data_IF_325815394625
#
_entry.id   IF_325815394625
#
_cell.length_a   1.000
_cell.length_b   1.000
_cell.length_c   1.000
_cell.angle_alpha   90.00
_cell.angle_beta   90.00
_cell.angle_gamma   90.00
#
_symmetry.space_group_name_H-M   'P 1'
#
loop_
_entity.id
_entity.type
_entity.pdbx_description
1 polymer ?
#
# COMPACT_ATOMS: atom_id res chain seq x y z
N UNK A 1 -13.31 -26.49 -19.74
CA UNK A 1 -13.18 -24.83 -19.15
C UNK A 1 -13.44 -24.58 -18.19
N UNK A 2 -12.95 -25.69 -16.89
CA UNK A 2 -12.50 -25.78 -15.44
C UNK A 2 -12.13 -24.16 -14.94
N UNK A 3 -12.92 -23.46 -14.24
CA UNK A 3 -12.82 -22.25 -13.60
C UNK A 3 -11.77 -22.81 -12.29
N UNK A 4 -10.99 -22.58 -12.33
CA UNK A 4 -9.71 -23.00 -11.34
C UNK A 4 -8.88 -22.05 -11.04
N UNK A 5 -8.10 -22.57 -9.36
CA UNK A 5 -7.59 -21.59 -8.99
C UNK A 5 -5.89 -22.02 -8.30
N UNK A 6 -4.90 -21.50 -8.87
CA UNK A 6 -3.71 -22.29 -7.54
C UNK A 6 -3.43 -21.04 -6.37
N UNK A 7 -3.19 -21.43 -5.61
CA UNK A 7 -2.78 -20.86 -4.26
C UNK A 7 -1.47 -21.59 -4.25
N UNK A 8 0.01 -20.43 -3.90
CA UNK A 8 1.22 -20.67 -3.66
C UNK A 8 1.10 -20.31 -2.24
N UNK A 9 1.73 -20.92 -1.35
CA UNK A 9 1.52 -20.57 0.06
C UNK A 9 3.36 -20.92 0.39
N UNK A 10 3.76 -19.66 0.89
CA UNK A 10 5.09 -19.73 2.07
C UNK A 10 5.59 -18.85 2.40
N UNK A 11 6.78 -19.08 3.50
CA UNK A 11 6.80 -18.03 4.66
C UNK A 11 8.42 -16.95 3.65
N UNK A 12 8.66 -16.59 4.91
CA UNK A 12 9.69 -15.48 4.29
C UNK A 12 10.59 -16.61 4.28
N UNK A 13 11.60 -16.03 3.23
CA UNK A 13 12.79 -16.70 2.75
C UNK A 13 12.21 -18.05 1.60
N UNK A 14 11.43 -18.58 1.51
CA UNK A 14 10.83 -20.13 1.02
C UNK A 14 11.10 -20.10 -0.71
N UNK A 15 11.18 -18.49 -1.40
CA UNK A 15 11.68 -18.56 -2.72
C UNK A 15 10.56 -18.18 -3.46
N UNK A 16 9.52 -17.27 -2.99
CA UNK A 16 7.83 -17.53 -3.26
C UNK A 16 8.05 -16.54 -4.75
N UNK A 17 8.96 -15.21 -4.72
CA UNK A 17 9.31 -14.30 -5.51
C UNK A 17 9.79 -14.58 -6.63
N UNK A 18 11.22 -15.61 -6.18
CA UNK A 18 12.05 -16.36 -7.45
C UNK A 18 11.19 -17.11 -8.32
N UNK A 19 10.13 -17.79 -7.17
CA UNK A 19 9.47 -18.96 -8.15
C UNK A 19 8.68 -18.16 -8.84
N UNK A 20 7.99 -17.32 -8.59
CA UNK A 20 6.83 -16.58 -9.49
C UNK A 20 7.50 -16.04 -10.67
N UNK A 21 8.95 -15.64 -10.60
CA UNK A 21 9.50 -14.57 -11.47
C UNK A 21 9.96 -15.96 -12.67
N UNK A 22 10.20 -17.21 -12.28
CA UNK A 22 10.65 -18.07 -12.96
C UNK A 22 9.30 -18.61 -14.06
N UNK A 23 8.14 -18.83 -13.37
CA UNK A 23 6.79 -19.25 -13.44
C UNK A 23 6.27 -17.94 -15.00
N UNK A 24 6.53 -16.37 -14.46
CA UNK A 24 6.24 -15.57 -15.71
C UNK A 24 7.24 -15.16 -16.47
N UNK A 25 8.23 -15.39 -16.32
CA UNK A 25 9.43 -15.79 -17.83
C UNK A 25 8.51 -17.12 -18.79
N UNK A 26 9.03 -18.31 -17.63
CA UNK A 26 8.67 -19.10 -18.54
C UNK A 26 6.89 -19.09 -19.57
N UNK A 27 6.01 -18.65 -18.71
CA UNK A 27 4.82 -18.46 -19.47
C UNK A 27 4.82 -17.95 -20.71
N UNK A 28 5.69 -16.61 -20.58
CA UNK A 28 6.24 -15.43 -21.51
C UNK A 28 6.73 -16.45 -23.06
N UNK A 29 8.05 -17.05 -22.22
CA UNK A 29 8.13 -17.85 -23.43
C UNK A 29 7.34 -18.94 -24.37
N UNK A 30 6.68 -19.38 -23.44
CA UNK A 30 5.59 -19.95 -24.35
C UNK A 30 4.46 -19.35 -25.15
N UNK A 31 4.73 -17.71 -24.91
CA UNK A 31 3.53 -17.33 -25.67
C UNK A 31 2.31 -17.23 -24.83
N UNK A 32 2.22 -16.91 -23.37
CA UNK A 32 1.13 -17.35 -22.72
C UNK A 32 0.80 -16.15 -22.46
N UNK A 33 -0.26 -15.07 -21.84
CA UNK A 33 -1.13 -14.04 -21.75
C UNK A 33 -1.05 -14.05 -20.38
N UNK A 34 -0.79 -13.09 -19.82
CA UNK A 34 -0.39 -13.02 -18.46
C UNK A 34 -0.86 -11.49 -17.57
N UNK A 35 -1.43 -11.70 -16.91
CA UNK A 35 -1.08 -10.36 -15.61
C UNK A 35 -0.77 -10.33 -14.46
N UNK A 36 0.35 -9.22 -14.11
CA UNK A 36 0.58 -9.59 -12.66
C UNK A 36 -0.19 -7.83 -11.67
N UNK A 37 -0.69 -8.57 -10.80
CA UNK A 37 -1.13 -7.83 -9.60
C UNK A 37 -0.90 -8.31 -8.38
N UNK A 38 -1.30 -6.67 -7.56
CA UNK A 38 -0.66 -6.77 -6.05
C UNK A 38 -1.58 -5.74 -5.36
N UNK A 39 -1.87 -5.89 -4.24
CA UNK A 39 -2.70 -5.18 -3.32
C UNK A 39 -2.21 -3.59 -2.98
N UNK A 40 -1.18 -3.31 -2.99
CA UNK A 40 -0.79 -2.01 -2.97
C UNK A 40 0.26 -1.76 -4.26
N UNK A 41 0.69 -0.66 -4.39
CA UNK A 41 1.56 0.17 -4.79
C UNK A 41 2.98 -0.15 -5.33
N UNK A 42 3.72 -0.70 -3.58
CA UNK A 42 4.81 -0.86 -3.75
C UNK A 42 4.51 -2.14 -4.02
N UNK A 43 3.82 -2.95 -3.40
CA UNK A 43 3.65 -4.67 -3.76
C UNK A 43 3.73 -5.07 -5.14
N UNK A 44 2.98 -3.94 -6.04
CA UNK A 44 3.08 -4.05 -7.19
C UNK A 44 4.45 -3.83 -8.10
N UNK A 45 4.99 -2.39 -7.51
CA UNK A 45 6.25 -2.44 -7.81
C UNK A 45 7.70 -3.52 -7.60
N UNK A 46 7.48 -4.04 -6.44
CA UNK A 46 8.55 -5.00 -6.20
C UNK A 46 8.56 -6.67 -7.03
N UNK A 47 6.91 -6.49 -7.33
CA UNK A 47 6.50 -7.58 -8.28
C UNK A 47 7.16 -6.93 -9.89
N UNK A 48 6.61 -6.36 -10.67
CA UNK A 48 7.32 -5.63 -11.55
C UNK A 48 8.77 -6.25 -11.62
N UNK A 49 9.58 -5.64 -10.74
CA UNK A 49 11.04 -5.19 -10.34
C UNK A 49 11.89 -7.12 -10.67
N UNK A 50 10.87 -7.89 -9.54
CA UNK A 50 11.55 -9.09 -9.96
C UNK A 50 11.25 -10.27 -11.22
N UNK A 51 9.92 -9.66 -11.25
CA UNK A 51 9.39 -10.62 -12.65
C UNK A 51 10.08 -10.12 -14.39
N UNK A 52 10.34 -8.48 -14.14
CA UNK A 52 11.02 -8.03 -15.38
C UNK A 52 8.98 -7.73 -16.34
N UNK A 53 8.26 -7.64 -15.65
CA UNK A 53 6.87 -7.28 -16.27
C UNK A 53 6.38 -6.64 -15.60
N UNK A 54 5.51 -5.60 -16.29
CA UNK A 54 4.43 -4.69 -15.51
C UNK A 54 3.78 -5.55 -14.79
N UNK A 55 3.32 -4.61 -12.82
CA UNK A 55 2.52 -5.38 -12.69
C UNK A 55 1.45 -3.77 -11.71
N UNK A 56 0.41 -4.40 -11.66
CA UNK A 56 -0.53 -3.48 -11.18
C UNK A 56 -1.22 -3.14 -9.85
N UNK A 57 -1.74 -2.00 -9.28
CA UNK A 57 -2.79 -3.13 -8.06
C UNK A 57 -4.00 -3.42 -8.79
N UNK A 58 -4.54 -4.39 -7.94
CA UNK A 58 -5.93 -5.13 -8.12
C UNK A 58 -6.65 -3.66 -8.00
N UNK A 59 -6.87 -2.85 -7.29
CA UNK A 59 -7.81 -1.65 -7.57
C UNK A 59 -8.06 -0.84 -8.63
N UNK A 60 -7.05 -0.44 -9.21
CA UNK A 60 -6.75 -0.60 -10.62
C UNK A 60 -6.95 -1.22 -11.77
N UNK A 61 -6.57 -2.24 -11.47
CA UNK A 61 -6.82 -2.92 -13.06
C UNK A 61 -8.18 -3.73 -12.52
N UNK A 62 -9.52 -4.00 -11.54
CA UNK A 62 -10.61 -4.14 -11.92
C UNK A 62 -11.87 -3.55 -11.69
N UNK A 63 -11.46 -2.35 -11.22
CA UNK A 63 -12.59 -0.92 -10.98
C UNK A 63 -12.52 0.00 -11.96
N UNK A 64 -13.41 0.49 -12.25
CA UNK A 64 -13.21 2.21 -13.00
C UNK A 64 -14.82 2.85 -12.40
N UNK A 65 -14.36 4.06 -12.65
CA UNK A 65 -15.04 5.29 -11.82
C UNK A 65 -16.54 5.25 -12.15
N UNK A 66 -17.70 5.48 -11.64
CA UNK A 66 -18.58 5.53 -11.80
C UNK A 66 -19.14 6.68 -12.31
N UNK A 67 -19.82 7.05 -13.79
CA UNK A 67 -20.21 8.38 -14.19
C UNK A 67 -20.83 8.98 -13.59
N UNK A 68 -21.97 8.09 -12.49
CA UNK A 68 -23.15 8.43 -12.23
C UNK A 68 -23.73 7.92 -10.80
N UNK A 69 -23.58 8.75 -9.72
CA UNK A 69 -24.49 8.51 -8.51
C UNK A 69 -23.51 8.99 -7.54
N UNK A 70 -24.32 9.85 -6.61
CA UNK A 70 -23.68 10.18 -4.66
C UNK A 70 -22.73 11.07 -4.54
N UNK A 71 -22.75 11.30 -3.91
CA UNK A 71 -21.68 12.16 -2.89
C UNK A 71 -20.07 11.56 -2.73
N UNK A 72 -20.26 9.86 -2.81
CA UNK A 72 -19.48 9.10 -2.51
C UNK A 72 -19.18 8.49 -4.07
N UNK A 73 -17.66 8.44 -4.25
CA UNK A 73 -17.66 8.42 -5.90
C UNK A 73 -17.48 6.70 -5.67
N UNK A 74 -18.60 6.25 -5.79
CA UNK A 74 -19.00 4.75 -6.10
C UNK A 74 -17.93 4.34 -7.09
N UNK A 75 -17.19 3.34 -7.08
CA UNK A 75 -16.25 2.28 -8.34
C UNK A 75 -16.83 1.13 -8.61
N UNK A 76 -17.58 1.02 -9.51
CA UNK A 76 -18.16 -0.34 -10.27
C UNK A 76 -16.49 -1.13 -10.88
N UNK A 77 -16.94 -2.69 -10.69
CA UNK A 77 -16.50 -3.98 -11.11
C UNK A 77 -16.32 -3.13 -12.57
N UNK A 78 -14.77 -3.48 -12.96
CA UNK A 78 -14.97 -3.09 -15.02
C UNK A 78 -15.22 -4.46 -15.31
N UNK A 79 -15.57 -4.20 -16.80
CA UNK A 79 -15.63 -5.87 -17.48
C UNK A 79 -14.08 -6.06 -18.03
N UNK A 80 -14.31 -7.34 -17.57
CA UNK A 80 -12.62 -8.26 -18.08
C UNK A 80 -12.98 -7.98 -19.42
N UNK A 81 -12.01 -7.56 -19.94
CA UNK A 81 -12.00 -7.62 -21.78
C UNK A 81 -10.85 -8.87 -22.30
N UNK A 82 -10.10 -9.56 -21.16
CA UNK A 82 -9.15 -10.18 -21.62
C UNK A 82 -9.46 -12.09 -21.71
N UNK A 83 -9.45 -12.70 -22.43
CA UNK A 83 -9.46 -13.98 -22.76
C UNK A 83 -8.02 -14.72 -22.53
N UNK A 84 -8.50 -16.28 -22.19
CA UNK A 84 -7.13 -17.08 -22.00
C UNK A 84 -5.88 -16.16 -21.45
N UNK A 85 -6.01 -16.06 -20.21
CA UNK A 85 -5.03 -14.71 -19.18
C UNK A 85 -5.22 -15.85 -17.84
N UNK A 86 -3.69 -15.62 -17.56
CA UNK A 86 -3.54 -16.07 -15.97
C UNK A 86 -3.20 -14.65 -15.45
N UNK A 87 -4.20 -14.78 -14.58
CA UNK A 87 -3.61 -13.51 -13.34
C UNK A 87 -2.87 -14.00 -12.24
N UNK A 88 -1.52 -13.31 -12.23
CA UNK A 88 -0.71 -13.62 -10.95
C UNK A 88 -1.30 -12.09 -9.98
N UNK A 89 -1.81 -12.66 -8.87
CA UNK A 89 -1.33 -11.78 -7.62
C UNK A 89 -0.74 -12.13 -6.49
N UNK A 90 0.39 -11.05 -6.53
CA UNK A 90 1.32 -11.35 -5.47
C UNK A 90 0.74 -10.70 -4.17
N UNK A 91 1.06 -11.14 -2.82
CA UNK A 91 0.86 -10.30 -1.58
C UNK A 91 -0.73 -10.94 -1.54
N UNK A 92 -1.30 -11.77 -1.61
CA UNK A 92 -3.12 -12.20 -1.58
C UNK A 92 -3.38 -12.26 -0.08
N UNK A 93 -2.62 -12.46 1.13
CA UNK A 93 -2.85 -12.75 2.16
C UNK A 93 -3.63 -11.31 2.82
N UNK A 94 -3.02 -10.00 2.04
CA UNK A 94 -3.93 -8.77 2.32
C UNK A 94 -5.10 -8.55 1.55
N UNK A 95 -5.97 -9.88 0.91
CA UNK A 95 -7.52 -9.51 0.20
C UNK A 95 -8.21 -9.79 1.29
N UNK A 96 -8.87 -9.24 1.30
CA UNK A 96 -10.08 -9.31 2.25
C UNK A 96 -11.69 -9.90 1.80
N UNK A 97 -12.13 -10.24 2.57
CA UNK A 97 -13.81 -10.90 2.16
C UNK A 97 -14.80 -9.62 2.91
N UNK A 98 -14.51 -8.87 3.36
CA UNK A 98 -15.32 -8.07 4.38
C UNK A 98 -14.47 -6.49 4.35
N UNK A 99 -15.42 -5.69 3.46
CA UNK A 99 -14.61 -4.05 4.07
C UNK A 99 -16.14 -3.45 4.90
N UNK A 100 -15.91 -2.55 5.71
CA UNK A 100 -16.37 -1.76 6.34
C UNK A 100 -16.39 -0.59 5.63
N UNK A 101 -17.37 0.16 4.99
CA UNK A 101 -16.93 1.35 4.33
C UNK A 101 -16.38 1.36 2.64
N UNK A 102 -16.57 0.36 2.34
CA UNK A 102 -16.16 0.77 0.88
C UNK A 102 -16.56 1.32 0.00
N UNK A 103 -15.53 2.31 -0.55
CA UNK A 103 -16.31 2.86 -2.40
C UNK A 103 -16.56 2.05 -3.65
N UNK A 104 -15.73 0.69 -3.52
CA UNK A 104 -15.17 0.04 -4.47
C UNK A 104 -16.23 -1.09 -4.69
N UNK A 105 -16.90 -1.17 -5.73
CA UNK A 105 -17.66 -2.53 -6.15
C UNK A 105 -18.29 -2.93 -4.91
N UNK A 106 -18.68 -4.40 -4.47
CA UNK A 106 -19.39 -4.64 -3.79
C UNK A 106 -18.74 -4.39 -2.44
N UNK A 107 -17.91 -3.77 -2.27
CA UNK A 107 -17.62 -3.65 -0.91
C UNK A 107 -16.49 -5.16 -0.43
N UNK A 108 -16.51 -6.48 -1.35
CA UNK A 108 -15.43 -7.60 -0.85
C UNK A 108 -14.52 -7.48 -2.05
N UNK A 109 -13.36 -7.13 -1.81
CA UNK A 109 -12.48 -7.33 -2.81
C UNK A 109 -11.62 -8.86 -3.36
N UNK A 110 -12.36 -9.43 -2.60
CA UNK A 110 -12.08 -11.51 -3.18
C UNK A 110 -12.97 -11.41 -4.07
N UNK A 111 -14.30 -10.90 -3.79
CA UNK A 111 -15.74 -11.23 -4.78
C UNK A 111 -15.53 -10.55 -5.73
N UNK A 112 -15.23 -9.58 -5.69
CA UNK A 112 -14.88 -8.38 -7.03
C UNK A 112 -13.94 -9.20 -8.14
N UNK A 113 -12.50 -9.88 -7.05
CA UNK A 113 -11.60 -10.32 -7.91
C UNK A 113 -11.65 -11.21 -9.03
N UNK A 114 -12.51 -12.61 -8.13
CA UNK A 114 -13.05 -13.47 -8.50
C UNK A 114 -14.05 -13.48 -9.73
N UNK A 115 -15.33 -12.20 -9.58
CA UNK A 115 -15.80 -12.28 -10.30
C UNK A 115 -15.20 -11.27 -11.87
N UNK A 116 -14.15 -10.41 -11.54
CA UNK A 116 -13.92 -9.74 -12.35
C UNK A 116 -12.97 -11.11 -13.79
N UNK A 117 -12.18 -11.98 -12.89
CA UNK A 117 -10.78 -12.74 -13.46
C UNK A 117 -12.02 -13.86 -14.04
N UNK A 118 -13.37 -15.11 -13.81
CA UNK A 118 -13.88 -15.66 -14.22
C UNK A 118 -15.04 -15.50 -14.96
N UNK A 119 -15.36 -13.75 -15.00
CA UNK A 119 -16.62 -13.15 -16.29
C UNK A 119 -15.61 -13.51 -17.56
N UNK A 120 -14.94 -13.72 -18.20
CA UNK A 120 -13.91 -14.16 -19.34
C UNK A 120 -13.84 -15.69 -19.33
N UNK A 121 -14.18 -16.03 -20.74
CA UNK A 121 -13.63 -17.62 -20.95
C UNK A 121 -11.68 -17.60 -20.46
N UNK A 122 -11.53 -18.84 -20.46
CA UNK A 122 -10.52 -19.15 -20.12
C UNK A 122 -9.22 -18.32 -19.53
N UNK A 123 -9.91 -17.79 -18.38
CA UNK A 123 -8.89 -16.72 -17.66
C UNK A 123 -8.93 -17.73 -15.93
N UNK A 124 -7.85 -18.03 -15.27
CA UNK A 124 -7.36 -18.19 -14.54
C UNK A 124 -6.35 -17.50 -13.27
N UNK A 125 -6.69 -17.89 -12.21
CA UNK A 125 -5.51 -16.63 -11.17
C UNK A 125 -4.76 -18.08 -10.44
N UNK A 126 -3.99 -17.38 -9.74
CA UNK A 126 -2.52 -18.15 -9.51
C UNK A 126 -2.22 -16.94 -7.90
N UNK A 127 -2.85 -17.17 -6.86
CA UNK A 127 -2.79 -16.51 -5.52
C UNK A 127 -1.52 -17.24 -5.06
N UNK A 128 -0.54 -16.08 -4.39
CA UNK A 128 0.76 -16.31 -4.11
C UNK A 128 0.78 -15.39 -2.66
N UNK A 129 1.02 -16.36 -1.22
CA UNK A 129 1.14 -15.51 -0.64
C UNK A 129 1.76 -16.10 0.95
N UNK A 130 1.52 -15.91 1.95
CA UNK A 130 2.01 -16.24 3.21
C UNK A 130 0.87 -16.04 4.24
N UNK A 131 0.88 -17.13 5.12
CA UNK A 131 -0.41 -17.42 6.01
C UNK A 131 -0.22 -17.09 7.30
N UNK A 132 1.13 -17.21 7.84
CA UNK A 132 1.66 -16.42 8.95
C UNK A 132 1.74 -14.99 9.05
N UNK A 133 1.26 -13.92 7.64
CA UNK A 133 1.93 -12.58 7.94
C UNK A 133 0.67 -12.21 8.40
N UNK A 134 0.35 -10.83 8.70
CA UNK A 134 -1.21 -10.43 9.19
C UNK A 134 -2.31 -10.60 8.21
N UNK A 135 -3.85 -11.46 8.82
CA UNK A 135 -4.51 -11.00 7.83
C UNK A 135 -5.39 -9.88 7.86
N UNK A 136 -6.32 -9.21 6.90
CA UNK A 136 -6.79 -8.30 6.75
C UNK A 136 -7.66 -8.19 7.66
N UNK A 137 -7.69 -6.79 8.53
CA UNK A 137 -8.26 -5.83 8.98
C UNK A 137 -9.54 -6.79 9.63
N UNK A 138 -9.93 -6.86 10.86
CA UNK A 138 -11.12 -7.56 11.39
C UNK A 138 -11.46 -8.79 10.74
N UNK A 139 -10.33 -9.68 10.09
CA UNK A 139 -10.36 -11.67 9.91
C UNK A 139 -9.31 -11.66 10.53
N UNK A 140 -10.15 -13.43 11.05
CA UNK A 140 -8.57 -14.21 11.99
C UNK A 140 -7.87 -14.88 10.99
N UNK A 141 -7.80 -14.76 9.63
CA UNK A 141 -7.03 -15.68 8.96
C UNK A 141 -7.34 -15.14 7.33
N UNK A 142 -6.65 -14.95 6.39
CA UNK A 142 -6.78 -14.78 4.81
C UNK A 142 -7.49 -15.40 4.02
N UNK A 143 -8.59 -14.60 4.03
CA UNK A 143 -9.78 -15.74 2.95
C UNK A 143 -9.07 -16.08 1.34
N UNK A 144 -8.29 -15.40 0.91
CA UNK A 144 -7.42 -15.73 -0.14
C UNK A 144 -6.40 -16.90 -0.66
N UNK A 145 -5.74 -17.30 0.87
CA UNK A 145 -5.18 -18.46 0.92
C UNK A 145 -6.05 -19.61 1.34
N UNK A 146 -7.07 -19.21 1.47
CA UNK A 146 -7.96 -20.46 2.02
C UNK A 146 -8.85 -21.35 1.11
N UNK A 147 -8.43 -22.94 0.85
CA UNK A 147 -9.43 -23.80 0.20
C UNK A 147 -10.95 -23.36 0.37
N UNK A 148 -10.93 -23.84 1.01
CA UNK A 148 -12.62 -23.84 1.82
C UNK A 148 -13.69 -22.35 0.89
N UNK A 149 -12.93 -21.54 1.54
CA UNK A 149 -13.54 -20.38 0.95
C UNK A 149 -13.87 -19.97 -0.95
N UNK A 150 -12.87 -20.53 -1.24
CA UNK A 150 -12.40 -20.53 -2.96
C UNK A 150 -13.12 -21.29 -3.02
N UNK A 151 -13.20 -22.38 -2.70
CA UNK A 151 -13.91 -23.88 -3.40
C UNK A 151 -15.53 -23.35 -3.30
N UNK A 152 -16.15 -22.53 -2.00
CA UNK A 152 -17.34 -22.19 -2.37
C UNK A 152 -17.64 -20.82 -3.29
N UNK A 153 -16.90 -20.05 -3.80
CA UNK A 153 -17.09 -19.66 -5.26
C UNK A 153 -17.30 -20.75 -6.52
N UNK A 154 -17.76 -22.00 -6.07
CA UNK A 154 -17.22 -22.94 -7.46
C UNK A 154 -16.02 -23.20 -7.71
N UNK A 155 -15.14 -22.67 -7.60
CA UNK A 155 -13.33 -23.20 -8.07
C UNK A 155 -13.10 -24.41 -7.63
N UNK A 156 -12.36 -24.71 -8.72
CA UNK A 156 -11.79 -25.91 -8.29
C UNK A 156 -10.40 -25.36 -7.67
N UNK A 157 -9.72 -25.81 -6.73
CA UNK A 157 -8.84 -25.16 -5.95
C UNK A 157 -7.54 -26.41 -6.06
N UNK A 158 -6.31 -25.91 -6.50
CA UNK A 158 -4.83 -26.49 -6.12
C UNK A 158 -3.99 -25.79 -5.14
N UNK A 159 -3.74 -26.27 -4.46
CA UNK A 159 -2.67 -25.93 -3.62
C UNK A 159 -0.87 -26.80 -3.95
N UNK A 160 0.22 -25.55 -3.30
CA UNK A 160 1.47 -25.61 -3.18
C UNK A 160 1.45 -25.09 -2.10
N UNK A 161 2.28 -25.41 -1.28
CA UNK A 161 3.23 -25.21 0.00
C UNK A 161 4.84 -25.43 0.13
N UNK A 162 5.25 -24.16 -0.29
CA UNK A 162 6.69 -23.88 -0.07
C UNK A 162 7.09 -24.10 1.41
N UNK A 163 7.80 -25.09 1.98
CA UNK A 163 8.26 -25.67 3.14
C UNK A 163 9.28 -25.36 3.70
N UNK A 164 10.38 -25.12 2.38
CA UNK A 164 11.44 -25.06 2.55
C UNK A 164 12.24 -23.98 2.75
N UNK A 165 12.79 -23.00 4.22
CA UNK A 165 13.53 -22.07 3.77
C UNK A 165 14.84 -21.57 2.56
N UNK A 166 14.76 -21.72 1.64
CA UNK A 166 16.23 -21.68 0.83
C UNK A 166 17.16 -20.44 1.30
N UNK A 167 16.85 -19.81 1.66
CA UNK A 167 18.03 -18.79 2.42
C UNK A 167 18.77 -19.15 3.55
N UNK A 168 20.04 -19.44 3.46
CA UNK A 168 20.49 -19.95 4.81
C UNK A 168 20.04 -19.46 6.21
N UNK A 169 19.03 -20.18 6.65
CA UNK A 169 18.21 -18.69 8.26
C UNK A 169 19.49 -19.10 9.19
N UNK A 170 20.35 -19.80 9.02
CA UNK A 170 22.03 -20.39 10.06
C UNK A 170 22.90 -19.35 9.94
N UNK A 171 22.71 -18.17 8.74
CA UNK A 171 23.28 -16.90 8.70
C UNK A 171 22.66 -15.47 9.00
N UNK A 172 21.48 -15.81 9.05
CA UNK A 172 20.11 -14.44 9.01
C UNK A 172 19.65 -14.79 10.89
N UNK A 173 19.59 -13.59 11.68
CA UNK A 173 19.35 -13.56 12.75
C UNK A 173 17.78 -13.08 12.18
N UNK A 174 17.10 -12.37 11.46
CA UNK A 174 15.63 -12.10 11.05
C UNK A 174 14.78 -13.33 10.17
N UNK A 175 16.05 -14.23 9.49
CA UNK A 175 14.72 -15.54 9.33
C UNK A 175 14.55 -16.54 10.18
N UNK A 176 15.89 -16.54 10.94
CA UNK A 176 16.29 -17.51 12.49
C UNK A 176 14.52 -16.84 13.10
N UNK A 177 14.80 -16.25 13.80
CA UNK A 177 13.47 -15.64 14.36
C UNK A 177 12.38 -15.84 14.26
N UNK A 178 12.09 -15.18 12.90
CA UNK A 178 11.01 -15.32 12.14
C UNK A 178 10.37 -17.00 11.64
N UNK A 179 11.24 -17.67 11.58
CA UNK A 179 10.96 -19.11 11.62
C UNK A 179 10.65 -19.40 13.11
N UNK A 180 11.07 -19.50 14.16
CA UNK A 180 10.70 -19.84 15.17
C UNK A 180 9.43 -18.97 15.31
N UNK A 181 9.32 -17.53 15.53
CA UNK A 181 7.77 -16.61 15.69
C UNK A 181 6.72 -17.69 14.63
N UNK A 182 6.96 -18.47 13.35
CA UNK A 182 6.34 -18.78 12.85
C UNK A 182 5.90 -20.15 13.12
N UNK A 183 6.40 -20.85 14.05
CA UNK A 183 6.59 -22.26 14.46
C UNK A 183 5.30 -22.01 15.50
N UNK A 184 5.75 -20.99 16.43
CA UNK A 184 4.61 -20.46 17.43
C UNK A 184 2.74 -20.25 16.93
N UNK A 185 2.80 -19.74 15.26
CA UNK A 185 1.46 -19.72 14.23
C UNK A 185 1.33 -20.76 14.15
N UNK A 186 1.58 -21.71 13.46
CA UNK A 186 1.56 -23.31 12.46
C UNK A 186 1.13 -24.18 13.91
N UNK A 187 1.36 -23.96 15.35
CA UNK A 187 1.30 -25.75 16.37
C UNK A 187 0.69 -24.61 17.62
N UNK A 188 -0.16 -23.49 17.44
CA UNK A 188 -1.14 -22.86 18.59
C UNK A 188 -0.32 -23.54 19.87
N UNK A 189 1.37 -22.90 19.89
CA UNK A 189 1.77 -23.35 20.47
C UNK A 189 2.25 -22.12 21.80
N UNK A 190 1.19 -20.48 21.43
CA UNK A 190 2.17 -18.80 22.17
C UNK A 190 1.48 -18.82 23.61
N UNK A 191 2.04 -19.70 24.25
CA UNK A 191 1.77 -19.35 25.87
C UNK A 191 2.68 -18.15 26.38
N UNK A 192 3.85 -17.25 25.88
CA UNK A 192 4.23 -16.94 26.03
C UNK A 192 4.98 -15.57 24.87
N UNK A 193 5.49 -14.89 25.17
CA UNK A 193 6.33 -13.99 24.40
C UNK A 193 7.82 -14.97 23.99
N UNK A 194 7.98 -14.31 22.53
CA UNK A 194 9.21 -15.20 21.70
C UNK A 194 10.44 -14.58 22.45
N UNK A 195 10.99 -15.21 22.78
CA UNK A 195 12.54 -15.20 22.83
C UNK A 195 13.35 -14.86 21.49
N UNK A 196 13.78 -13.99 21.59
CA UNK A 196 14.65 -13.35 20.37
C UNK A 196 15.78 -13.60 20.70
N UNK A 197 16.43 -14.13 19.26
CA UNK A 197 17.96 -14.73 19.38
C UNK A 197 18.84 -13.60 18.84
N UNK A 198 20.17 -13.03 19.16
CA UNK A 198 21.06 -12.09 18.72
C UNK A 198 21.89 -12.27 18.57
N UNK A 199 22.79 -13.24 19.24
CA UNK A 199 23.92 -14.21 19.54
C UNK A 199 24.62 -14.48 17.98
N UNK A 200 25.53 -14.27 17.62
CA UNK A 200 25.96 -14.85 16.00
C UNK A 200 25.50 -14.27 14.82
N UNK A 201 24.25 -13.15 15.12
CA UNK A 201 24.03 -13.07 14.27
C UNK A 201 24.31 -11.49 13.36
N UNK A 202 24.95 -10.98 11.80
CA UNK A 202 25.17 -10.10 11.88
C UNK A 202 23.84 -8.65 11.82
N UNK A 203 23.02 -9.18 10.97
CA UNK A 203 21.76 -8.82 11.31
C UNK A 203 20.15 -8.43 11.54
N UNK A 204 20.76 -8.58 13.14
CA UNK A 204 19.74 -8.06 14.00
C UNK A 204 19.73 -7.26 15.77
N UNK A 205 19.83 -6.28 15.38
CA UNK A 205 20.69 -5.87 16.96
C UNK A 205 19.52 -5.53 17.55
N UNK A 206 19.66 -4.78 19.06
CA UNK A 206 18.77 -3.98 19.98
C UNK A 206 19.47 -2.86 20.06
N UNK A 207 18.49 -1.82 19.89
CA UNK A 207 19.04 -0.53 19.79
C UNK A 207 17.96 0.21 21.08
N UNK A 208 19.01 0.96 22.13
CA UNK A 208 18.12 1.33 23.58
C UNK A 208 17.73 3.10 22.56
N UNK A 209 16.80 3.19 23.06
CA UNK A 209 15.98 4.79 23.00
C UNK A 209 16.46 5.69 23.05
N UNK A 210 17.67 5.84 23.78
CA UNK A 210 19.06 7.15 23.97
C UNK A 210 19.70 7.22 22.67
N UNK A 211 20.48 5.54 22.08
CA UNK A 211 21.15 5.63 20.68
C UNK A 211 19.95 5.82 19.67
N UNK A 212 18.54 5.75 19.63
CA UNK A 212 17.86 5.97 18.57
C UNK A 212 18.18 6.79 17.32
N UNK A 213 18.27 8.15 17.68
CA UNK A 213 18.29 9.00 16.96
C UNK A 213 20.15 9.10 16.07
N UNK A 214 20.78 8.55 16.72
CA UNK A 214 22.07 8.64 16.18
C UNK A 214 21.84 7.00 15.10
N UNK A 215 21.48 6.13 15.47
CA UNK A 215 21.02 4.88 14.55
C UNK A 215 20.13 4.72 13.75
N UNK A 216 19.32 5.79 13.67
CA UNK A 216 18.65 6.47 12.56
C UNK A 216 19.07 7.36 11.36
N UNK A 217 19.94 8.43 12.36
CA UNK A 217 20.89 8.85 11.72
C UNK A 217 21.93 8.06 10.61
N UNK A 218 22.08 7.13 10.96
CA UNK A 218 23.53 6.39 10.29
C UNK A 218 22.65 5.93 9.23
N UNK A 219 21.84 4.76 9.49
CA UNK A 219 21.02 4.23 8.52
C UNK A 219 20.61 5.08 7.19
N UNK A 220 19.79 6.33 7.73
CA UNK A 220 19.68 7.66 6.50
C UNK A 220 20.89 7.59 5.92
N UNK A 221 21.75 7.57 6.76
CA UNK A 221 23.20 7.89 5.61
C UNK A 221 24.01 6.53 4.79
N UNK A 222 23.50 5.33 5.23
CA UNK A 222 23.90 4.08 4.70
C UNK A 222 23.01 3.69 3.72
N UNK A 223 22.01 3.65 3.69
CA UNK A 223 20.62 2.99 2.93
C UNK A 223 19.47 4.29 2.18
N UNK A 224 19.48 5.71 3.30
CA UNK A 224 18.65 6.35 2.96
C UNK A 224 17.56 6.09 3.25
N UNK A 225 16.84 7.28 3.10
CA UNK A 225 15.57 7.46 4.08
C UNK A 225 14.27 6.60 3.78
N UNK A 226 14.39 6.03 2.42
CA UNK A 226 13.41 5.48 1.25
C UNK A 226 13.41 3.83 1.45
N UNK A 227 14.62 3.85 2.17
CA UNK A 227 15.10 2.50 2.53
C UNK A 227 15.31 2.27 3.84
N UNK A 228 15.34 2.84 5.13
CA UNK A 228 14.85 2.99 6.64
C UNK A 228 13.51 3.18 6.43
N UNK A 229 12.74 2.25 7.42
CA UNK A 229 11.56 2.30 8.59
C UNK A 229 11.25 2.35 9.53
N UNK A 230 10.81 3.05 10.07
CA UNK A 230 10.34 3.06 11.51
C UNK A 230 8.82 1.90 11.53
N UNK A 231 8.66 0.81 12.30
CA UNK A 231 6.95 -0.33 12.43
C UNK A 231 7.05 -0.26 13.47
N UNK A 232 5.83 0.32 13.95
CA UNK A 232 5.15 0.33 15.43
C UNK A 232 3.41 -0.47 15.61
N UNK A 233 3.14 -0.52 16.18
CA UNK A 233 1.86 -1.44 16.70
C UNK A 233 0.67 -0.21 16.33
N UNK A 234 0.53 0.99 16.70
CA UNK A 234 -0.39 1.88 16.62
C UNK A 234 0.03 3.32 15.76
N UNK A 235 -1.30 4.19 15.63
CA UNK A 235 -0.75 5.55 14.61
C UNK A 235 -0.43 6.55 15.52
N UNK A 236 -0.93 6.26 16.82
CA UNK A 236 -0.28 7.45 17.86
C UNK A 236 1.30 6.81 18.11
N UNK A 237 1.94 5.92 18.20
CA UNK A 237 3.10 5.68 18.23
C UNK A 237 4.13 6.20 17.05
N UNK A 238 3.31 5.94 15.84
CA UNK A 238 4.00 5.74 14.46
C UNK A 238 3.79 7.56 14.49
N UNK A 239 2.96 8.45 14.76
CA UNK A 239 2.90 10.10 14.70
C UNK A 239 4.05 10.46 15.69
N UNK A 240 4.42 9.86 17.19
CA UNK A 240 5.34 10.20 18.05
C UNK A 240 6.83 10.29 16.89
N UNK A 241 7.06 8.96 16.47
CA UNK A 241 8.12 8.90 15.97
C UNK A 241 8.55 9.96 14.67
N UNK A 242 7.42 9.70 13.54
CA UNK A 242 7.29 10.68 12.91
C UNK A 242 7.78 11.94 13.20
N UNK A 243 7.38 12.82 14.05
CA UNK A 243 7.53 14.09 15.02
C UNK A 243 9.26 14.48 15.49
N UNK A 244 9.54 13.15 15.93
CA UNK A 244 10.38 12.86 16.67
C UNK A 244 11.93 12.78 15.50
N UNK A 245 11.36 12.01 14.73
CA UNK A 245 12.41 11.65 13.30
C UNK A 245 12.44 13.06 12.85
N UNK A 246 11.49 13.84 12.38
CA UNK A 246 11.73 15.18 11.56
C UNK A 246 12.45 16.09 12.39
N UNK A 247 12.34 15.98 13.79
CA UNK A 247 12.63 17.29 14.38
C UNK A 247 14.14 17.19 15.14
N UNK A 248 14.65 15.61 15.63
CA UNK A 248 15.91 15.27 16.02
C UNK A 248 16.58 15.01 15.09
N UNK A 249 15.99 13.88 14.33
CA UNK A 249 17.26 13.53 13.17
C UNK A 249 17.26 14.31 12.05
N UNK A 250 16.16 14.66 11.47
CA UNK A 250 16.03 15.52 10.07
C UNK A 250 16.35 17.03 10.48
N UNK A 251 16.09 17.42 11.89
CA UNK A 251 16.31 19.14 12.08
C UNK A 251 15.11 19.59 11.06
N UNK A 252 13.90 19.36 11.18
CA UNK A 252 12.60 19.88 10.85
C UNK A 252 12.29 20.40 11.19
N UNK A 253 11.43 21.81 11.44
CA UNK A 253 10.76 22.52 12.68
C UNK A 253 9.55 23.12 12.06
N UNK A 254 9.13 22.89 10.48
CA UNK A 254 7.81 23.54 10.01
C UNK A 254 7.13 22.03 10.34
N UNK A 255 5.57 22.60 9.72
CA UNK A 255 4.88 22.09 9.43
C UNK A 255 5.20 20.95 8.30
N UNK A 256 5.53 21.22 7.61
CA UNK A 256 5.94 20.75 5.60
C UNK A 256 6.74 20.99 5.25
N UNK A 257 8.00 20.45 4.89
CA UNK A 257 8.83 20.78 4.54
C UNK A 257 9.41 20.28 3.37
N UNK A 258 9.87 20.85 1.97
CA UNK A 258 10.78 20.21 1.11
C UNK A 258 11.94 18.83 1.26
N UNK A 259 11.45 17.88 0.92
CA UNK A 259 12.28 16.75 1.64
C UNK A 259 11.80 15.52 2.25
N UNK A 260 10.61 16.13 2.90
CA UNK A 260 9.41 15.32 3.60
C UNK A 260 8.98 14.12 2.94
N UNK A 261 9.10 12.95 3.51
CA UNK A 261 8.55 11.86 2.90
C UNK A 261 6.85 11.45 4.00
N UNK A 262 6.18 11.33 2.72
CA UNK A 262 4.59 11.87 3.23
C UNK A 262 4.25 10.07 2.38
N UNK A 263 3.27 9.62 3.16
CA UNK A 263 1.97 8.31 3.16
C UNK A 263 0.95 8.97 3.07
N UNK A 264 0.06 8.53 1.87
CA UNK A 264 -1.03 8.88 1.31
C UNK A 264 -2.13 7.62 2.27
N UNK A 265 -3.00 8.41 2.45
CA UNK A 265 -4.33 8.13 3.91
C UNK A 265 -5.50 7.89 3.14
N UNK A 266 -6.18 8.35 1.95
CA UNK A 266 -7.05 8.17 1.47
C UNK A 266 -6.58 8.03 -0.18
N UNK A 267 -7.55 7.02 -0.48
CA UNK A 267 -7.42 7.06 -2.03
C UNK A 267 -7.85 8.14 -2.73
N UNK A 268 -6.89 9.38 -4.06
CA UNK A 268 -7.23 10.06 -4.80
C UNK A 268 -7.52 9.30 -6.13
N UNK A 269 -8.85 10.09 -6.50
CA UNK A 269 -9.23 9.68 -7.92
C UNK A 269 -8.80 11.23 -8.87
N UNK A 270 -8.78 11.43 -10.20
CA UNK A 270 -8.82 12.51 -10.51
C UNK A 270 -9.90 12.31 -11.88
N UNK A 271 -10.62 13.05 -11.56
CA UNK A 271 -12.04 13.87 -12.07
C UNK A 271 -11.77 13.48 -13.72
N UNK A 272 -12.82 12.51 -14.47
CA UNK A 272 -12.26 11.65 -16.37
C UNK A 272 -12.56 13.22 -16.67
N UNK A 273 -11.33 13.62 -17.45
CA UNK A 273 -11.50 14.88 -18.52
C UNK A 273 -12.71 14.13 -19.85
N UNK A 274 -13.54 14.59 -19.48
CA UNK A 274 -14.06 15.02 -20.90
C UNK A 274 -13.07 14.89 -22.32
N UNK A 275 -13.36 13.63 -23.28
CA UNK A 275 -12.94 13.86 -25.03
C UNK A 275 -13.41 15.02 -24.96
N UNK A 276 -12.85 15.71 -25.79
CA UNK A 276 -13.33 16.88 -26.50
C UNK A 276 -14.51 16.57 -27.15
N UNK A 277 -16.01 16.86 -26.59
CA UNK A 277 -17.22 16.97 -28.00
C UNK A 277 -16.58 16.16 -29.65
N UNK A 278 -16.79 15.65 -29.85
CA UNK A 278 -17.63 15.06 -31.69
C UNK A 278 -17.99 16.26 -32.37
N UNK A 279 -17.20 17.27 -32.10
CA UNK A 279 -17.90 18.21 -33.22
C UNK A 279 -17.26 19.24 -34.19
N UNK A 280 -15.72 19.44 -33.85
CA UNK A 280 -15.11 20.76 -34.50
C UNK A 280 -13.72 19.52 -35.22
N UNK A 281 -14.00 18.35 -36.18
CA UNK A 281 -13.01 18.03 -36.85
C UNK A 281 -13.65 17.28 -38.50
N UNK A 282 -14.33 18.50 -38.99
CA UNK A 282 -14.60 18.20 -40.48
C UNK A 282 -14.09 19.86 -40.84
N UNK A 283 -12.75 20.75 -40.67
CA UNK A 283 -12.31 21.50 -41.62
C UNK A 283 -10.59 21.93 -41.46
N UNK A 284 -9.28 21.67 -41.77
CA UNK A 284 -8.22 21.70 -42.14
C UNK A 284 -7.73 20.91 -42.69
N UNK A 285 -7.78 20.21 -44.12
CA UNK A 285 -6.52 19.84 -44.95
C UNK A 285 -5.47 20.87 -45.00
N UNK A 286 -4.05 19.88 -44.61
CA UNK A 286 -2.92 20.56 -46.21
C UNK A 286 -2.38 21.66 -45.16
N UNK A 287 -1.18 21.77 -44.77
CA UNK A 287 0.14 22.48 -44.89
C UNK A 287 0.65 23.07 -43.79
N UNK A 288 1.93 22.64 -43.86
CA UNK A 288 2.94 23.82 -42.64
C UNK A 288 3.54 22.61 -41.62
N UNK A 289 4.16 22.39 -41.56
CA UNK A 289 5.78 22.09 -40.30
C UNK A 289 5.79 24.20 -39.63
N UNK A 290 5.95 23.78 -38.82
CA UNK A 290 5.87 24.94 -37.90
C UNK A 290 5.66 24.61 -36.36
N UNK A 291 7.19 24.72 -36.20
CA UNK A 291 7.52 25.18 -34.79
C UNK A 291 6.47 24.87 -33.59
N UNK A 292 6.73 24.19 -32.43
CA UNK A 292 6.19 23.92 -31.21
C UNK A 292 6.77 25.14 -30.16
N UNK A 293 5.66 26.40 -29.72
CA UNK A 293 5.53 26.92 -28.72
C UNK A 293 4.71 26.40 -27.57
N UNK A 294 5.78 26.46 -26.65
CA UNK A 294 5.07 25.64 -25.06
C UNK A 294 3.98 26.64 -24.95
N UNK A 295 2.44 26.01 -24.75
CA UNK A 295 1.47 26.44 -24.17
C UNK A 295 1.92 25.83 -22.76
N UNK A 296 2.29 26.11 -21.63
CA UNK A 296 1.99 26.01 -20.14
C UNK A 296 0.85 26.04 -19.89
N UNK A 297 -0.75 25.21 -19.57
CA UNK A 297 -1.70 25.09 -19.03
C UNK A 297 -1.92 23.62 -19.44
N UNK A 298 -1.91 23.58 -17.37
CA UNK A 298 -2.55 22.26 -16.92
C UNK A 298 -1.82 20.81 -17.06
N UNK A 299 -1.05 20.56 -16.96
CA UNK A 299 -0.01 19.17 -16.33
C UNK A 299 -1.11 18.14 -16.50
N UNK A 300 -1.27 17.96 -17.49
CA UNK A 300 -2.03 16.26 -17.56
C UNK A 300 -1.21 15.29 -16.70
N UNK A 301 -1.61 14.25 -15.72
CA UNK A 301 -0.77 13.22 -14.59
C UNK A 301 -0.31 11.92 -15.83
N UNK A 302 1.10 12.71 -16.17
CA UNK A 302 1.45 11.88 -17.60
C UNK A 302 2.19 10.41 -17.10
N UNK A 303 2.57 10.70 -16.06
CA UNK A 303 3.52 9.66 -15.37
C UNK A 303 2.75 8.41 -14.43
N UNK A 304 1.52 8.81 -13.69
CA UNK A 304 0.41 7.55 -12.91
C UNK A 304 -0.29 7.64 -14.28
N UNK A 305 0.04 6.30 -15.03
CA UNK A 305 -0.96 5.68 -15.49
C UNK A 305 -2.31 5.14 -14.84
N UNK A 306 -3.76 5.90 -15.39
CA UNK A 306 -4.99 5.75 -14.84
C UNK A 306 -5.65 6.67 -13.80
N UNK A 307 -4.43 7.90 -13.44
CA UNK A 307 -5.22 8.71 -12.53
C UNK A 307 -5.52 8.70 -10.98
N UNK A 308 -4.90 7.42 -10.63
CA UNK A 308 -5.22 6.94 -9.58
C UNK A 308 -4.38 7.06 -8.72
N UNK A 309 -4.08 7.70 -7.49
CA UNK A 309 -3.37 7.41 -6.01
C UNK A 309 -3.72 6.62 -4.74
N UNK A 310 -2.85 5.52 -4.50
CA UNK A 310 -3.57 4.72 -3.66
C UNK A 310 -3.35 5.16 -2.24
N UNK A 311 -4.22 4.36 -1.00
CA UNK A 311 -3.99 4.76 -0.03
C UNK A 311 -2.80 3.76 0.45
N UNK A 312 -1.50 4.42 1.09
CA UNK A 312 -0.59 3.40 0.88
C UNK A 312 0.56 3.72 0.20
N UNK A 313 0.46 4.69 -1.02
CA UNK A 313 1.14 4.97 -1.51
C UNK A 313 1.88 6.32 -0.61
N UNK A 314 3.57 6.63 -1.07
CA UNK A 314 4.84 6.95 -0.49
C UNK A 314 5.04 8.27 -1.41
N UNK A 315 5.11 9.14 -0.73
CA UNK A 315 5.09 10.25 -1.93
C UNK A 315 6.35 11.31 -1.28
N UNK A 316 7.40 12.00 -1.88
CA UNK A 316 8.57 12.76 -1.60
C UNK A 316 8.33 14.17 -1.68
N UNK A 317 8.02 15.30 -0.85
CA UNK A 317 7.30 16.59 -1.04
C UNK A 317 9.02 17.11 -1.51
N UNK A 318 8.51 17.53 -3.01
CA UNK A 318 9.54 18.67 -3.94
C UNK A 318 9.44 20.05 -3.53
N UNK A 319 8.54 20.66 -3.14
CA UNK A 319 7.72 22.04 -2.76
C UNK A 319 6.57 22.27 -2.37
N UNK A 320 6.39 23.29 -1.14
CA UNK A 320 5.59 23.63 -0.53
C UNK A 320 5.48 25.11 -0.44
N UNK A 321 4.04 25.46 -1.00
CA UNK A 321 3.28 26.91 -1.27
C UNK A 321 1.98 26.72 -1.14
N UNK A 322 2.22 28.32 -0.73
CA UNK A 322 0.31 28.75 -0.18
C UNK A 322 -0.05 27.96 0.52
N UNK A 323 0.46 27.64 2.02
CA UNK A 323 -0.36 27.57 2.86
C UNK A 323 -1.08 28.08 3.61
N UNK A 324 -2.78 27.99 3.64
CA UNK A 324 -3.81 28.70 3.97
C UNK A 324 -4.76 27.76 4.43
N UNK A 325 -5.91 28.85 5.53
CA UNK A 325 -7.05 28.37 6.55
C UNK A 325 -8.36 28.55 5.17
N UNK A 326 -9.33 27.27 5.36
CA UNK A 326 -10.38 27.40 4.27
C UNK A 326 -11.36 26.24 4.87
N UNK A 327 -12.31 26.68 4.79
CA UNK A 327 -13.05 25.43 5.91
C UNK A 327 -13.20 24.87 6.98
N UNK A 328 -12.55 25.57 7.65
CA UNK A 328 -11.55 25.63 8.93
C UNK A 328 -10.79 24.01 9.19
N UNK A 329 -10.25 24.10 7.82
CA UNK A 329 -8.81 23.08 7.79
C UNK A 329 -7.63 23.81 6.71
N UNK A 330 -6.11 23.50 7.38
CA UNK A 330 -5.28 23.83 6.74
C UNK A 330 -5.12 23.19 5.30
N UNK A 331 -4.71 24.04 4.34
CA UNK A 331 -4.20 23.20 3.46
C UNK A 331 -2.87 23.98 2.72
N UNK A 332 -2.07 22.66 1.79
CA UNK A 332 -0.95 23.66 1.04
C UNK A 332 -0.94 23.08 -0.01
N UNK A 333 -0.71 24.22 -1.07
CA UNK A 333 0.22 23.86 -2.59
C UNK A 333 1.12 23.00 -2.38
N UNK A 334 1.38 21.77 -3.05
CA UNK A 334 2.99 21.17 -2.92
C UNK A 334 3.28 20.12 -4.11
N UNK A 335 4.13 20.17 -4.64
CA UNK A 335 4.67 19.46 -5.79
C UNK A 335 4.94 17.97 -4.83
N UNK A 336 4.60 16.86 -5.24
CA UNK A 336 4.67 15.28 -4.65
C UNK A 336 5.27 14.82 -5.72
N UNK A 337 6.54 13.97 -5.16
CA UNK A 337 7.33 12.89 -6.18
C UNK A 337 6.77 11.59 -5.57
N UNK A 338 6.45 10.89 -6.36
CA UNK A 338 6.19 9.32 -6.08
C UNK A 338 7.23 8.39 -6.08
N UNK A 339 8.28 7.64 -5.67
CA UNK A 339 8.83 6.82 -5.39
C UNK A 339 8.62 5.49 -6.29
N UNK A 340 7.33 5.13 -6.46
CA UNK A 340 6.84 3.76 -6.62
C UNK A 340 6.39 3.83 -8.33
N UNK A 341 5.90 5.07 -8.47
CA UNK A 341 6.04 5.66 -10.30
C UNK A 341 6.84 6.24 -10.41
N UNK A 342 7.70 5.55 -10.62
CA UNK A 342 9.12 6.51 -11.23
C UNK A 342 9.56 7.59 -11.15
N UNK A 343 9.46 8.03 -10.04
CA UNK A 343 9.63 9.51 -9.55
C UNK A 343 8.94 10.17 -10.14
N UNK A 344 7.88 9.93 -10.58
CA UNK A 344 6.97 10.93 -11.49
C UNK A 344 6.15 12.09 -10.32
N UNK A 345 6.29 13.43 -10.94
CA UNK A 345 5.94 14.57 -10.19
C UNK A 345 4.18 14.82 -10.11
N UNK A 346 4.05 15.40 -8.81
CA UNK A 346 2.22 15.93 -9.27
C UNK A 346 2.18 17.12 -8.40
N UNK A 347 1.72 18.16 -8.88
CA UNK A 347 0.79 19.22 -8.06
C UNK A 347 -0.16 18.95 -7.99
N UNK A 348 -0.29 19.36 -6.35
CA UNK A 348 -1.62 18.97 -5.82
C UNK A 348 -2.10 20.03 -4.83
N UNK A 349 -3.39 19.99 -3.94
CA UNK A 349 -3.58 20.45 -2.96
C UNK A 349 -3.20 19.12 -1.50
N UNK A 350 -2.85 19.41 -0.73
CA UNK A 350 -3.05 18.72 0.58
C UNK A 350 -3.10 18.92 1.82
N UNK A 351 -4.41 18.29 2.92
CA UNK A 351 -4.38 19.13 4.21
C UNK A 351 -3.45 18.69 5.14
N UNK A 352 -3.14 19.68 5.32
CA UNK A 352 -2.20 19.08 6.60
C UNK A 352 -2.41 18.83 7.79
N UNK A 353 -3.90 19.03 8.40
CA UNK A 353 -4.40 18.90 9.77
C UNK A 353 -4.45 17.20 9.63
N UNK A 354 -4.40 16.46 8.41
CA UNK A 354 -4.11 15.06 8.59
C UNK A 354 -2.49 14.37 9.08
N UNK A 355 -1.62 15.60 9.06
CA UNK A 355 -0.04 15.14 8.98
C UNK A 355 -0.01 14.28 10.78
N UNK A 356 -0.65 15.19 11.71
CA UNK A 356 -0.70 14.68 13.02
C UNK A 356 -1.88 14.06 13.82
N UNK A 357 -2.93 14.08 12.87
CA UNK A 357 -4.14 13.57 13.48
C UNK A 357 -3.51 12.17 14.29
N UNK A 358 -4.60 11.30 15.14
CA UNK A 358 -4.20 10.17 15.68
C UNK A 358 -4.96 9.08 15.14
N UNK A 359 -6.31 9.70 14.39
CA UNK A 359 -7.15 9.26 13.08
C UNK A 359 -6.37 8.64 12.27
N UNK A 360 -7.05 7.35 11.04
CA UNK A 360 -6.43 7.17 10.05
C UNK A 360 -6.03 8.12 8.91
N UNK A 361 -6.91 8.68 8.63
CA UNK A 361 -7.63 9.90 7.86
C UNK A 361 -8.30 10.65 8.31
N UNK A 362 -8.97 11.76 8.06
CA UNK A 362 -10.28 12.73 8.69
C UNK A 362 -11.30 11.60 8.74
N UNK A 363 -11.62 11.88 10.09
CA UNK A 363 -13.20 11.55 10.61
C UNK A 363 -14.51 11.52 9.81
N UNK A 364 -15.16 10.84 9.75
CA UNK A 364 -16.09 11.05 9.37
C UNK A 364 -17.05 12.83 9.21
N UNK A 365 -17.15 12.96 10.88
CA UNK A 365 -17.34 14.46 11.16
C UNK A 365 -16.90 15.49 10.39
N UNK A 366 -15.32 14.97 10.32
CA UNK A 366 -14.57 16.30 9.44
C UNK A 366 -14.76 16.28 7.66
N UNK A 367 -14.83 15.03 7.41
CA UNK A 367 -15.48 14.37 6.18
C UNK A 367 -16.73 15.45 5.71
N UNK A 368 -17.34 15.38 6.66
CA UNK A 368 -18.99 16.00 6.48
C UNK A 368 -18.93 17.39 6.46
N UNK A 369 -17.94 17.93 7.77
CA UNK A 369 -17.48 19.07 7.90
C UNK A 369 -17.63 19.96 6.04
N UNK A 370 -16.09 18.97 6.64
CA UNK A 370 -15.80 19.82 5.05
C UNK A 370 -16.44 19.56 3.62
N UNK A 371 -17.19 18.66 3.18
CA UNK A 371 -18.27 18.69 2.20
C UNK A 371 -19.24 19.44 2.43
N UNK A 372 -19.94 19.84 3.86
CA UNK A 372 -20.71 21.32 3.76
C UNK A 372 -20.01 22.84 3.60
N UNK A 373 -19.12 22.92 4.06
CA UNK A 373 -18.32 24.18 3.99
C UNK A 373 -18.38 24.09 2.84
N UNK A 374 -17.99 23.38 1.16
CA UNK A 374 -17.47 23.59 0.14
C UNK A 374 -19.05 23.80 -0.67
N UNK A 375 -19.82 22.76 -0.17
CA UNK A 375 -21.10 22.82 -0.71
C UNK A 375 -21.84 24.33 -1.11
N UNK A 376 -21.57 25.37 0.30
CA UNK A 376 -21.81 26.20 0.45
C UNK A 376 -21.69 27.02 -0.32
N UNK A 377 -20.49 26.97 -1.01
CA UNK A 377 -19.55 27.75 -2.45
C UNK A 377 -20.53 27.35 -3.47
N UNK A 378 -21.07 26.39 -3.75
CA UNK A 378 -21.90 26.47 -5.06
C UNK A 378 -23.36 26.31 -4.65
N UNK A 379 -23.82 26.93 -3.61
CA UNK A 379 -25.26 27.47 -3.66
C UNK A 379 -26.31 27.90 -4.40
N UNK A 380 -25.34 29.00 -5.38
CA UNK A 380 -26.08 29.37 -6.92
C UNK A 380 -26.30 28.57 -7.65
N UNK A 381 -25.64 27.27 -8.02
CA UNK A 381 -25.61 25.95 -9.05
C UNK A 381 -27.00 26.14 -8.86
N UNK A 382 -28.35 26.09 -9.61
CA UNK A 382 -29.56 25.66 -9.55
C UNK A 382 -29.93 23.86 -9.38
N UNK A 383 -29.05 23.17 -10.34
CA UNK A 383 -28.99 22.22 -10.22
C UNK A 383 -28.44 21.31 -9.05
N UNK A 384 -29.18 20.63 -8.54
CA UNK A 384 -28.57 19.02 -7.58
C UNK A 384 -27.26 18.69 -8.15
N UNK A 385 -27.57 17.90 -9.27
CA UNK A 385 -26.67 16.98 -10.20
C UNK A 385 -25.21 17.86 -10.44
N UNK A 386 -25.65 19.06 -11.03
CA UNK A 386 -24.83 20.12 -11.51
C UNK A 386 -23.57 20.60 -10.19
N UNK A 387 -24.52 20.90 -8.85
CA UNK A 387 -23.41 21.38 -7.78
C UNK A 387 -22.82 20.20 -7.74
N UNK A 388 -23.38 18.69 -7.28
CA UNK A 388 -22.94 17.60 -6.96
C UNK A 388 -21.57 17.59 -8.18
N UNK A 389 -21.42 17.60 -9.44
CA UNK A 389 -20.50 17.81 -9.93
C UNK A 389 -19.37 18.46 -10.04
N UNK A 390 -19.65 19.52 -9.47
CA UNK A 390 -18.64 20.98 -8.98
C UNK A 390 -18.22 20.50 -7.81
N UNK A 391 -18.45 19.74 -6.69
CA UNK A 391 -17.95 19.52 -5.77
C UNK A 391 -17.08 18.30 -6.04
N UNK A 392 -17.13 17.42 -6.80
CA UNK A 392 -16.54 16.81 -6.99
C UNK A 392 -15.22 16.87 -7.94
N UNK A 393 -15.45 18.11 -8.76
CA UNK A 393 -14.16 18.73 -9.79
C UNK A 393 -13.27 19.63 -8.87
N UNK A 394 -13.69 20.01 -7.20
CA UNK A 394 -13.41 20.87 -6.15
C UNK A 394 -12.02 20.19 -5.43
N UNK A 395 -10.81 21.49 -5.84
CA UNK A 395 -9.49 21.14 -5.57
C UNK A 395 -9.59 20.50 -3.74
N UNK A 396 -10.13 21.39 -3.53
CA UNK A 396 -10.19 21.41 -1.76
C UNK A 396 -10.75 20.13 -1.28
N UNK A 397 -11.94 19.69 -1.86
CA UNK A 397 -13.11 18.20 -1.38
C UNK A 397 -11.87 17.23 -1.74
N UNK A 398 -11.25 17.39 -2.88
CA UNK A 398 -10.71 16.43 -3.56
C UNK A 398 -8.84 16.67 -3.11
N UNK A 399 -8.87 17.58 -1.71
CA UNK A 399 -7.18 17.27 -1.21
C UNK A 399 -6.95 15.85 -0.88
N UNK A 400 -5.48 16.02 -0.96
CA UNK A 400 -5.04 14.46 -0.91
C UNK A 400 -4.82 14.62 1.06
N UNK A 401 -5.20 13.54 1.56
CA UNK A 401 -5.11 13.20 2.92
C UNK A 401 -3.48 12.50 3.05
N UNK A 402 -2.55 13.31 3.42
CA UNK A 402 -1.30 12.51 3.69
C UNK A 402 -0.83 12.30 5.47
N UNK A 403 -0.11 11.49 6.10
CA UNK A 403 0.89 11.46 6.65
C UNK A 403 2.32 11.75 6.42
N UNK A 404 3.28 11.87 7.41
CA UNK A 404 4.48 11.19 7.44
C UNK A 404 4.83 9.71 7.35
N UNK A 405 5.82 9.39 6.67
CA UNK A 405 5.67 8.30 6.20
C UNK A 405 7.24 7.80 6.66
N UNK A 406 7.84 8.29 7.52
CA UNK A 406 9.41 7.98 7.96
C UNK A 406 8.82 6.61 9.56
N UNK A 407 7.87 6.70 9.69
CA UNK A 407 7.26 5.48 11.44
C UNK A 407 5.49 4.95 10.37
N UNK A 408 5.09 4.09 10.25
CA UNK A 408 3.80 4.00 9.90
C UNK A 408 3.88 2.13 10.88
N UNK A 409 2.33 1.83 10.80
CA UNK A 409 2.12 0.64 11.32
C UNK A 409 2.06 -0.74 10.77
N UNK A 410 2.92 -1.79 11.39
CA UNK A 410 2.77 -3.02 10.40
C UNK A 410 1.54 -3.24 9.76
N UNK A 411 0.51 -2.74 9.50
CA UNK A 411 -0.45 -3.02 8.40
C UNK A 411 -0.33 -2.27 7.54
N UNK A 412 0.09 -1.20 7.50
CA UNK A 412 0.94 -0.72 6.49
C UNK A 412 2.03 -0.71 6.16
N UNK A 413 2.91 -1.35 6.34
CA UNK A 413 4.21 -1.53 6.05
C UNK A 413 3.82 -3.09 5.38
N UNK A 414 2.70 -4.38 5.49
CA UNK A 414 2.55 -5.18 4.23
C UNK A 414 2.68 -4.84 3.21
N UNK A 415 3.28 -5.52 2.63
CA UNK A 415 3.94 -5.96 0.89
C UNK A 415 5.08 -4.68 0.88
N UNK A 416 5.37 -4.13 1.81
CA UNK A 416 6.59 -3.41 1.42
C UNK A 416 7.80 -3.68 1.90
N UNK A 417 9.22 -3.55 1.52
CA UNK A 417 10.12 -3.96 2.53
C UNK A 417 10.99 -3.22 2.13
N UNK A 418 12.42 -2.82 2.97
CA UNK A 418 13.04 -2.18 3.27
C UNK A 418 14.42 -2.54 3.85
N UNK A 419 15.25 -1.95 3.95
CA UNK A 419 16.61 -2.47 4.20
C UNK A 419 16.91 -2.45 5.29
N UNK A 420 16.40 -1.53 5.88
CA UNK A 420 16.63 -0.95 7.46
C UNK A 420 14.92 -1.19 8.21
N UNK A 421 14.83 -1.75 9.31
CA UNK A 421 13.80 -1.81 9.35
C UNK A 421 13.86 -1.52 11.32
N UNK A 422 13.49 -0.80 11.93
CA UNK A 422 13.71 -0.27 13.45
C UNK A 422 11.73 -0.82 13.93
N UNK A 423 11.91 -1.74 14.46
CA UNK A 423 10.85 -1.96 15.13
C UNK A 423 10.40 -1.99 16.77
N UNK A 424 9.33 -0.73 16.76
CA UNK A 424 9.09 -0.71 18.29
C UNK A 424 7.44 -1.61 18.49
N UNK A 425 7.66 -2.34 19.10
CA UNK A 425 6.74 -3.18 19.98
C UNK A 425 5.77 -2.09 21.33
N UNK A 426 6.30 -1.46 21.64
CA UNK A 426 6.33 -0.89 22.77
C UNK A 426 5.70 -1.88 23.78
N UNK A 427 5.03 -1.56 24.88
CA UNK A 427 4.97 -2.12 26.36
C UNK A 427 4.16 -3.32 25.99
N UNK A 428 5.18 -4.39 26.11
CA UNK A 428 4.12 -6.14 26.04
C UNK A 428 4.50 -6.95 27.14
N UNK A 429 3.28 -7.45 27.68
CA UNK A 429 3.71 -8.26 28.61
C UNK A 429 2.82 -9.73 28.23
N UNK A 430 3.16 -10.99 29.07
CA UNK A 430 2.89 -12.48 28.38
C UNK A 430 1.17 -12.56 28.61
N UNK A 431 0.26 -11.69 29.09
CA UNK A 431 -0.82 -11.44 29.17
C UNK A 431 -1.40 -10.90 28.92
N UNK A 432 -0.86 -9.85 27.61
CA UNK A 432 -1.16 -8.91 26.42
C UNK A 432 -0.62 -9.99 25.11
N UNK A 433 -0.56 -10.76 25.13
CA UNK A 433 -0.25 -12.15 24.04
C UNK A 433 -1.06 -12.43 23.48
N UNK A 434 -1.53 -12.25 21.82
CA UNK A 434 -2.53 -12.75 21.05
C UNK A 434 -2.08 -13.55 20.01
N UNK A 435 -3.14 -14.17 19.45
CA UNK A 435 -2.64 -14.83 18.09
C UNK A 435 -2.12 -13.54 16.74
N UNK A 436 -3.02 -12.61 16.97
CA UNK A 436 -3.03 -11.39 16.18
C UNK A 436 -1.57 -10.80 16.17
N UNK A 437 -1.25 -10.78 18.13
CA UNK A 437 0.43 -10.04 17.78
C UNK A 437 1.29 -10.70 17.24
N UNK A 438 1.11 -12.14 17.57
CA UNK A 438 2.21 -13.21 16.89
C UNK A 438 2.64 -13.08 15.26
N UNK A 439 0.89 -13.10 14.15
CA UNK A 439 0.84 -12.38 13.47
C UNK A 439 1.33 -10.90 12.95
N UNK A 440 1.48 -10.33 13.64
CA UNK A 440 2.14 -8.89 13.79
C UNK A 440 3.60 -8.73 13.78
N UNK A 441 4.20 -9.97 14.61
CA UNK A 441 5.50 -9.87 14.92
C UNK A 441 5.98 -10.36 13.61
N UNK A 442 5.71 -11.37 13.32
CA UNK A 442 6.40 -12.21 12.33
C UNK A 442 6.22 -11.13 11.14
N UNK A 443 5.18 -10.76 10.76
CA UNK A 443 5.29 -9.73 9.46
C UNK A 443 5.93 -8.43 9.55
N UNK A 444 6.04 -7.81 10.57
CA UNK A 444 7.35 -6.81 10.74
C UNK A 444 8.65 -7.30 10.48
N UNK A 445 8.92 -8.54 11.47
CA UNK A 445 10.27 -9.32 10.75
C UNK A 445 10.70 -9.14 9.81
N UNK A 446 9.69 -9.62 8.75
CA UNK A 446 9.75 -10.19 7.91
C UNK A 446 9.83 -9.38 6.58
N UNK A 447 10.04 -7.88 7.07
CA UNK A 447 9.87 -6.48 6.39
C UNK A 447 11.17 -5.87 6.15
N UNK A 448 12.04 -6.16 6.94
CA UNK A 448 13.65 -5.99 6.92
C UNK A 448 14.29 -7.27 5.63
N UNK A 449 14.78 -6.47 4.73
CA UNK A 449 15.96 -7.09 3.95
C UNK A 449 17.60 -7.12 4.35
N UNK A 450 18.05 -5.94 5.04
CA UNK A 450 19.69 -5.89 5.62
C UNK A 450 19.83 -5.75 6.94
N UNK A 451 18.78 -5.05 7.58
CA UNK A 451 18.80 -5.38 9.01
C UNK A 451 17.68 -4.72 9.76
N UNK A 452 17.59 -5.91 11.17
CA UNK A 452 16.81 -5.14 11.92
C UNK A 452 17.00 -5.05 13.20
N UNK A 453 16.56 -3.37 13.45
CA UNK A 453 16.73 -2.99 14.93
C UNK A 453 15.52 -3.17 15.68
N UNK A 454 15.72 -3.99 16.57
CA UNK A 454 14.89 -3.96 18.16
C UNK A 454 14.51 -2.74 18.86
N UNK A 455 14.18 -1.89 18.88
CA UNK A 455 13.93 -0.71 19.45
C UNK A 455 13.51 -0.99 21.20
N UNK A 456 14.13 -0.39 22.17
CA UNK A 456 14.14 -0.75 23.84
C UNK A 456 13.47 -1.94 23.87
N UNK A 457 13.64 -3.12 23.42
CA UNK A 457 13.04 -4.87 23.45
C UNK A 457 13.58 -5.10 25.04
N UNK A 458 12.44 -5.75 25.68
CA UNK A 458 12.94 -6.02 26.57
C UNK A 458 13.87 -7.29 26.83
N UNK A 459 14.49 -7.20 28.04
CA UNK A 459 15.59 -8.59 28.65
C UNK A 459 14.87 -10.17 28.45
N UNK A 460 13.36 -9.68 29.01
CA UNK A 460 12.80 -10.83 29.38
C UNK A 460 12.63 -11.65 27.92
N UNK A 461 12.75 -11.04 26.78
CA UNK A 461 12.45 -11.28 25.20
C UNK A 461 13.54 -11.45 24.84
N UNK A 462 14.28 -11.68 25.23
CA UNK A 462 16.15 -12.30 24.75
C UNK A 462 16.19 -13.76 25.22
N UNK A 463 16.98 -14.32 24.08
CA UNK A 463 16.81 -16.03 24.15
C UNK A 463 18.60 -15.58 25.27
N UNK A 464 18.92 -15.96 26.33
CA UNK A 464 19.36 -16.37 27.09
C UNK A 464 20.63 -17.10 26.48
N UNK A 465 21.94 -16.22 26.18
CA UNK A 465 22.94 -17.41 26.26
C UNK A 465 23.17 -18.66 26.43
#
# INVERSE_FOLDING_TARGET
DERCVMILRGSAGTGKTSLASVIVRTLLNLQYKISLLAPTGRAAKIFSLNSGQPAATIHRSIYRERTFAGLDGKFNLNANLYRNRLFMIDEASMISLTSVNSTFGSGCLLDDLIQFVYNERNCRMLLIGDKAQLPPVGEAESPALRTDVLAAYGLKVYECDLNEVLRQSQDSGILYNATIIRQMITHDQATALPKIRFKGFADISIVPGDELIESLSTSYAEVGIDETMVITRSNKRANIFNQGIRNMVLGREEELTTGDMLMVVKNKYKAPHNPPERGEAQAAGEGMQGKATSNKGLTSFRGIEGGFIANGDRAIVRSVRNVRELYGFRFADVTLSFPDYDNTEEDMIVILDTLTTEAPALTHEQNEQLFQQVLADYADVPLKSDRMKKIREDDYYNALQVKFGYAITCHKAQGGQWAHIYLDQGYMTDEMLTPDYIHWLYTAFTRATEHLYLVNWPKTQVEEA
#
